data_IF_946072329661
#
_entry.id   IF_946072329661
#
_cell.length_a   1.000
_cell.length_b   1.000
_cell.length_c   1.000
_cell.angle_alpha   90.00
_cell.angle_beta   90.00
_cell.angle_gamma   90.00
#
_symmetry.space_group_name_H-M   'P 1'
#
loop_
_entity.id
_entity.type
_entity.pdbx_description
1 polymer ?
#
# COMPACT_ATOMS: atom_id res chain seq x y z
N UNK A 1 7.86 16.57 0.16
CA UNK A 1 6.34 16.10 -0.24
C UNK A 1 5.76 16.47 1.29
N UNK A 2 4.73 17.27 1.26
CA UNK A 2 3.72 17.37 2.36
C UNK A 2 3.64 15.92 3.42
N UNK A 3 2.83 16.09 4.01
CA UNK A 3 2.80 14.61 4.94
C UNK A 3 1.51 14.13 4.99
N UNK A 4 0.55 15.59 4.84
CA UNK A 4 -0.42 15.00 4.36
C UNK A 4 -1.07 14.87 3.12
N UNK A 5 0.26 14.84 1.90
CA UNK A 5 -0.08 14.09 0.82
C UNK A 5 0.44 12.30 0.63
N UNK A 6 1.58 12.69 1.37
CA UNK A 6 1.97 11.20 1.33
C UNK A 6 0.82 10.17 2.04
N UNK A 7 0.05 10.80 3.18
CA UNK A 7 -0.61 10.01 3.27
C UNK A 7 -2.09 9.76 3.26
N UNK A 8 -2.68 10.41 2.03
CA UNK A 8 -3.66 10.83 1.06
C UNK A 8 -3.43 9.62 -0.08
N UNK A 9 -2.35 9.39 -0.70
CA UNK A 9 -1.42 8.68 -1.63
C UNK A 9 -1.87 7.27 -1.38
N UNK A 10 -1.40 6.73 0.29
CA UNK A 10 -1.37 5.72 1.34
C UNK A 10 -2.63 5.45 1.05
N UNK A 11 -3.91 5.99 1.64
CA UNK A 11 -5.13 5.73 1.40
C UNK A 11 -5.53 5.48 0.21
N UNK A 12 -4.98 6.32 -0.96
CA UNK A 12 -5.98 5.71 -1.87
C UNK A 12 -5.57 4.19 -2.79
N UNK A 13 -3.82 4.42 -2.42
CA UNK A 13 -3.40 2.98 -2.84
C UNK A 13 -4.45 1.74 -1.93
N UNK A 14 -4.80 2.02 -0.43
CA UNK A 14 -5.05 1.06 0.27
C UNK A 14 -5.95 0.33 -0.08
N UNK A 15 -7.02 1.45 -0.81
CA UNK A 15 -8.31 1.09 -1.47
C UNK A 15 -8.61 0.97 -3.14
N UNK A 16 -7.87 0.93 -3.29
CA UNK A 16 -7.29 -0.05 -4.73
C UNK A 16 -6.94 -1.22 -4.76
N UNK A 17 -6.21 -1.62 -3.48
CA UNK A 17 -6.16 -3.00 -3.03
C UNK A 17 -7.05 -3.92 -2.93
N UNK A 18 -7.70 -3.13 -2.14
CA UNK A 18 -8.54 -3.82 -1.24
C UNK A 18 -9.87 -3.95 -2.49
N UNK A 19 -10.27 -2.83 -3.35
CA UNK A 19 -10.81 -2.64 -4.78
C UNK A 19 -10.30 -4.31 -5.26
N UNK A 20 -9.43 -4.25 -5.70
CA UNK A 20 -8.48 -5.54 -6.43
C UNK A 20 -9.01 -6.87 -5.56
N UNK A 21 -9.01 -6.88 -4.69
CA UNK A 21 -9.54 -8.13 -3.89
C UNK A 21 -11.81 -8.57 -4.15
N UNK A 22 -11.94 -7.35 -4.16
CA UNK A 22 -13.48 -7.31 -4.08
C UNK A 22 -13.72 -7.42 -6.03
N UNK A 23 -13.45 -7.00 -6.74
CA UNK A 23 -13.82 -6.90 -8.18
C UNK A 23 -13.29 -8.02 -9.27
N UNK A 24 -11.12 -8.12 -8.70
CA UNK A 24 -10.28 -8.34 -9.53
C UNK A 24 -9.59 -9.27 -9.04
N UNK A 25 -10.38 -11.04 -8.31
CA UNK A 25 -9.74 -11.87 -7.70
C UNK A 25 -8.59 -12.59 -8.59
N UNK A 26 -9.11 -12.50 -9.91
CA UNK A 26 -8.32 -13.46 -10.59
C UNK A 26 -6.59 -13.06 -11.00
N UNK A 27 -6.72 -11.54 -10.53
CA UNK A 27 -5.28 -10.78 -10.27
C UNK A 27 -4.89 -11.20 -8.99
N UNK A 28 -5.09 -11.80 -7.97
CA UNK A 28 -4.33 -12.65 -6.37
C UNK A 28 -4.32 -13.47 -7.41
N UNK A 29 -5.26 -14.36 -7.98
CA UNK A 29 -4.79 -15.50 -8.31
C UNK A 29 -3.81 -16.11 -9.04
N UNK A 30 -3.84 -15.51 -10.35
CA UNK A 30 -2.18 -14.24 -11.28
C UNK A 30 -1.52 -14.43 -10.59
N UNK A 31 -1.28 -13.63 -9.22
CA UNK A 31 -0.54 -13.67 -7.97
C UNK A 31 0.41 -14.85 -7.77
N UNK A 32 -1.15 -15.43 -6.84
CA UNK A 32 -0.67 -16.72 -6.46
C UNK A 32 0.33 -17.72 -7.06
N UNK A 33 0.23 -17.75 -8.39
CA UNK A 33 1.06 -18.57 -9.63
C UNK A 33 2.32 -17.97 -9.21
N UNK A 34 3.21 -16.47 -8.63
CA UNK A 34 4.23 -16.58 -8.82
C UNK A 34 4.67 -17.26 -7.38
N UNK A 35 3.95 -18.06 -6.22
CA UNK A 35 4.56 -18.22 -5.21
C UNK A 35 5.84 -19.01 -5.19
N UNK A 36 5.83 -20.14 -6.29
CA UNK A 36 6.91 -21.03 -6.42
C UNK A 36 8.16 -20.09 -7.26
N UNK A 37 8.12 -19.17 -7.99
CA UNK A 37 9.08 -18.13 -8.24
C UNK A 37 9.77 -17.52 -6.55
N UNK A 38 8.98 -16.60 -6.04
CA UNK A 38 8.90 -16.08 -4.84
C UNK A 38 9.91 -17.09 -4.05
N UNK A 39 9.41 -18.90 -3.72
CA UNK A 39 9.98 -19.64 -2.59
C UNK A 39 11.05 -20.10 -3.02
N UNK A 40 11.66 -19.66 -4.86
CA UNK A 40 13.24 -19.82 -5.16
C UNK A 40 14.05 -18.63 -5.34
N UNK A 41 13.52 -17.73 -4.75
CA UNK A 41 14.39 -16.51 -4.52
C UNK A 41 14.51 -16.06 -3.13
N UNK A 42 13.16 -17.11 -2.29
CA UNK A 42 13.25 -16.27 -0.86
C UNK A 42 14.61 -16.29 -0.42
N UNK A 43 15.81 -17.89 -0.07
CA UNK A 43 16.91 -17.99 0.40
C UNK A 43 17.68 -17.08 0.09
N UNK A 44 17.73 -16.19 -1.08
CA UNK A 44 18.97 -14.95 -1.49
C UNK A 44 18.18 -13.86 -1.05
N UNK A 45 16.90 -13.60 -0.66
CA UNK A 45 16.27 -12.11 -0.72
C UNK A 45 15.88 -11.70 0.85
N UNK A 46 15.69 -12.43 1.90
CA UNK A 46 15.31 -12.85 3.18
C UNK A 46 16.36 -12.94 4.40
N UNK A 47 17.87 -12.86 3.45
CA UNK A 47 19.11 -13.39 4.48
C UNK A 47 18.83 -14.12 4.52
N UNK A 48 18.63 -15.60 4.25
CA UNK A 48 18.50 -16.89 5.05
C UNK A 48 19.56 -17.65 4.71
N UNK A 49 20.22 -17.78 3.21
CA UNK A 49 21.55 -19.11 3.15
C UNK A 49 22.05 -18.35 1.90
N UNK A 50 22.31 -16.89 1.96
CA UNK A 50 24.37 -17.55 1.52
C UNK A 50 25.37 -17.66 1.93
N UNK A 51 26.28 -18.66 1.45
CA UNK A 51 27.11 -19.21 2.09
C UNK A 51 28.19 -18.03 2.11
N UNK A 52 28.02 -16.68 1.46
CA UNK A 52 28.84 -15.34 1.29
C UNK A 52 28.28 -14.40 2.43
N UNK A 53 29.39 -15.01 2.97
CA UNK A 53 29.51 -14.17 4.22
C UNK A 53 29.20 -12.04 4.39
N UNK A 54 29.51 -11.72 2.94
CA UNK A 54 29.55 -10.68 2.93
C UNK A 54 28.62 -9.92 1.65
N UNK A 55 27.73 -10.76 1.52
CA UNK A 55 26.50 -10.67 0.83
C UNK A 55 25.21 -10.74 1.43
N UNK A 56 24.89 -10.12 1.82
CA UNK A 56 23.16 -10.59 2.79
C UNK A 56 21.90 -9.64 2.34
N UNK A 57 21.58 -9.44 1.34
CA UNK A 57 20.62 -8.88 0.74
C UNK A 57 19.47 -8.77 1.55
N UNK A 58 18.42 -7.95 2.23
CA UNK A 58 17.42 -7.92 2.60
C UNK A 58 16.26 -7.04 2.03
N UNK A 59 15.28 -7.96 1.50
CA UNK A 59 14.75 -7.44 0.31
C UNK A 59 13.13 -6.89 0.98
N UNK A 60 13.05 -5.77 1.89
CA UNK A 60 12.02 -5.40 2.61
C UNK A 60 10.82 -4.83 1.62
N UNK A 61 11.35 -4.30 0.51
CA UNK A 61 9.88 -3.66 -0.25
C UNK A 61 10.59 -3.77 -1.98
N UNK A 62 9.67 -3.28 -3.03
CA UNK A 62 10.03 -3.14 -4.05
C UNK A 62 11.68 -2.37 -4.31
N UNK A 63 11.52 -1.47 -4.17
CA UNK A 63 12.80 -0.58 -4.34
C UNK A 63 14.20 -1.46 -3.93
N UNK A 64 14.29 -2.25 -2.99
CA UNK A 64 15.25 -3.52 -2.11
C UNK A 64 15.52 -4.25 -3.33
N UNK A 65 14.20 -4.99 -3.80
CA UNK A 65 14.56 -5.88 -4.80
C UNK A 65 15.22 -5.46 -6.20
N UNK A 66 14.79 -4.18 -6.62
CA UNK A 66 15.64 -3.75 -7.60
C UNK A 66 16.94 -3.27 -7.40
N UNK A 67 17.46 -2.67 -6.05
CA UNK A 67 19.02 -2.36 -5.75
C UNK A 67 19.32 -3.71 -5.82
N UNK A 68 18.87 -4.83 -5.11
CA UNK A 68 19.30 -6.45 -4.83
C UNK A 68 19.26 -6.87 -6.62
N UNK A 69 18.63 -6.80 -7.81
CA UNK A 69 18.96 -7.20 -8.91
C UNK A 69 19.92 -6.75 -9.45
N UNK A 70 20.28 -5.14 -9.43
CA UNK A 70 21.64 -4.26 -9.94
C UNK A 70 22.72 -4.67 -9.12
N UNK A 71 22.73 -4.87 -8.10
CA UNK A 71 24.32 -5.02 -7.32
C UNK A 71 24.44 -6.43 -7.46
N UNK A 72 23.23 -7.66 -7.94
CA UNK A 72 23.98 -9.27 -8.19
C UNK A 72 24.10 -8.86 -9.73
N UNK A 73 24.10 -8.01 -10.73
CA UNK A 73 24.51 -8.12 -11.86
C UNK A 73 25.56 -6.84 -12.10
N UNK A 74 26.01 -6.22 -11.21
CA UNK A 74 27.22 -5.48 -10.98
C UNK A 74 28.16 -6.69 -10.14
N UNK A 75 28.26 -7.25 -9.64
CA UNK A 75 28.95 -8.56 -9.46
C UNK A 75 29.48 -9.44 -9.82
N UNK A 76 28.40 -9.79 -10.57
CA UNK A 76 28.82 -10.88 -11.97
C UNK A 76 29.71 -10.10 -12.71
N UNK A 77 29.42 -8.85 -12.94
CA UNK A 77 30.43 -7.79 -13.99
C UNK A 77 31.70 -8.03 -13.51
N UNK A 78 31.86 -7.57 -12.39
CA UNK A 78 33.03 -7.74 -11.38
C UNK A 78 33.72 -8.86 -11.63
N UNK A 79 33.11 -10.15 -11.29
CA UNK A 79 33.68 -11.11 -11.23
C UNK A 79 34.33 -11.71 -12.41
N UNK A 80 33.36 -11.02 -13.92
CA UNK A 80 33.92 -11.34 -15.21
C UNK A 80 35.64 -10.99 -15.36
N UNK A 81 35.89 -9.87 -14.59
CA UNK A 81 37.32 -9.19 -14.85
C UNK A 81 38.37 -9.93 -13.78
N UNK A 82 38.14 -10.87 -12.70
CA UNK A 82 38.88 -11.14 -12.27
C UNK A 82 39.36 -12.79 -12.87
N UNK A 83 40.65 -13.39 -12.85
CA UNK A 83 40.65 -14.59 -12.90
C UNK A 83 41.09 -15.48 -11.97
N UNK A 84 40.29 -16.79 -11.81
CA UNK A 84 39.50 -18.02 -11.08
C UNK A 84 38.77 -17.66 -10.09
N UNK A 85 37.48 -17.12 -10.39
CA UNK A 85 36.22 -17.29 -9.59
C UNK A 85 35.29 -17.76 -10.36
N UNK A 86 35.75 -18.81 -11.03
CA UNK A 86 34.44 -19.19 -11.96
C UNK A 86 33.31 -19.79 -11.03
N UNK A 87 33.52 -20.70 -10.13
CA UNK A 87 32.79 -21.74 -9.53
C UNK A 87 31.55 -20.44 -8.33
N UNK A 88 32.08 -19.15 -8.03
CA UNK A 88 31.87 -18.45 -7.79
C UNK A 88 30.96 -17.17 -8.67
N UNK A 89 31.11 -17.35 -9.54
CA UNK A 89 29.96 -16.50 -10.66
C UNK A 89 29.05 -17.42 -10.91
N UNK A 90 29.51 -18.45 -11.72
CA UNK A 90 28.33 -19.56 -11.56
C UNK A 90 27.33 -19.57 -10.27
N UNK A 91 27.64 -19.40 -9.31
CA UNK A 91 26.57 -19.66 -8.22
C UNK A 91 26.35 -18.00 -8.10
N UNK A 92 26.78 -16.99 -8.49
CA UNK A 92 26.26 -15.92 -8.15
C UNK A 92 25.14 -15.35 -9.41
N UNK A 93 25.73 -16.08 -10.64
CA UNK A 93 24.79 -16.34 -11.98
C UNK A 93 23.98 -17.06 -11.64
N UNK A 94 23.43 -18.27 -10.50
CA UNK A 94 22.02 -18.86 -10.44
C UNK A 94 21.33 -17.86 -9.44
N UNK A 95 22.31 -17.19 -8.54
CA UNK A 95 21.23 -16.48 -7.76
C UNK A 95 20.90 -15.13 -8.51
N UNK A 96 21.37 -14.64 -9.16
CA UNK A 96 20.76 -13.59 -10.29
C UNK A 96 19.50 -13.96 -11.14
N UNK A 97 19.63 -15.23 -11.47
CA UNK A 97 18.52 -15.86 -12.45
C UNK A 97 17.39 -15.76 -11.87
N UNK A 98 17.50 -16.46 -10.32
CA UNK A 98 16.47 -16.51 -9.67
C UNK A 98 15.34 -14.94 -9.07
N UNK A 99 16.55 -14.06 -8.34
CA UNK A 99 16.34 -12.83 -8.09
C UNK A 99 15.60 -12.09 -9.32
N UNK A 100 16.12 -12.14 -10.88
CA UNK A 100 15.44 -11.59 -11.55
C UNK A 100 14.62 -12.13 -11.90
N UNK A 101 14.15 -13.28 -12.13
CA UNK A 101 12.91 -14.43 -12.31
C UNK A 101 11.82 -13.41 -11.86
N UNK A 102 11.75 -13.98 -10.18
CA UNK A 102 11.02 -13.11 -9.66
C UNK A 102 10.78 -11.78 -9.68
N UNK A 103 11.52 -10.81 -10.29
CA UNK A 103 11.26 -9.58 -10.50
C UNK A 103 10.33 -9.60 -11.41
N UNK A 104 10.68 -10.14 -12.85
CA UNK A 104 10.71 -9.74 -13.90
C UNK A 104 8.99 -10.34 -14.15
N UNK A 105 8.66 -11.75 -13.31
CA UNK A 105 7.02 -12.19 -13.55
C UNK A 105 6.30 -11.06 -12.51
N UNK A 106 7.22 -10.22 -11.67
CA UNK A 106 6.10 -9.50 -10.43
C UNK A 106 5.67 -8.15 -11.40
N UNK A 107 7.22 -7.75 -12.52
CA UNK A 107 6.34 -6.91 -13.70
C UNK A 107 5.59 -7.63 -14.87
N UNK A 108 5.41 -8.36 -14.84
CA UNK A 108 4.64 -9.26 -15.87
C UNK A 108 3.40 -9.17 -15.79
N UNK A 109 3.06 -9.62 -14.03
CA UNK A 109 1.77 -9.94 -13.43
C UNK A 109 1.41 -7.84 -13.27
N UNK A 110 2.00 -7.32 -12.83
CA UNK A 110 2.04 -5.82 -12.66
C UNK A 110 1.44 -5.00 -14.20
N UNK A 111 2.11 -5.51 -15.01
CA UNK A 111 1.48 -4.81 -16.17
C UNK A 111 -0.02 -5.50 -17.13
N UNK A 112 0.04 -6.84 -16.87
CA UNK A 112 -0.86 -7.41 -17.18
C UNK A 112 -2.09 -6.65 -16.51
N UNK A 113 -2.13 -6.48 -15.28
CA UNK A 113 -2.76 -6.29 -14.39
C UNK A 113 -3.37 -4.61 -14.72
N UNK A 114 -2.13 -3.30 -15.45
CA UNK A 114 -1.88 -2.01 -14.85
C UNK A 114 -1.71 -1.73 -13.56
N UNK A 115 -0.72 -1.90 -12.81
CA UNK A 115 -0.39 -1.95 -11.61
C UNK A 115 0.86 -1.97 -11.33
N UNK A 116 1.08 -1.31 -12.76
CA UNK A 116 2.88 -1.19 -12.97
C UNK A 116 3.38 0.42 -11.57
N UNK A 117 3.15 -0.05 -10.54
CA UNK A 117 4.00 1.19 -9.46
C UNK A 117 4.34 0.48 -8.65
N UNK A 118 5.32 0.75 -7.81
CA UNK A 118 6.08 0.29 -6.39
C UNK A 118 4.97 0.23 -5.43
N UNK A 119 3.84 0.79 -5.03
CA UNK A 119 3.01 -0.04 -3.50
C UNK A 119 2.46 -1.07 -4.16
N UNK A 120 1.56 -1.65 -5.61
CA UNK A 120 1.39 -2.99 -6.16
C UNK A 120 2.10 -3.63 -5.94
N UNK A 121 3.89 -3.34 -6.18
CA UNK A 121 4.52 -4.52 -6.40
C UNK A 121 5.06 -5.15 -4.85
N UNK A 122 5.25 -3.90 -3.98
CA UNK A 122 5.42 -3.91 -2.55
C UNK A 122 4.39 -4.35 -1.73
N UNK A 123 3.49 -4.40 -1.86
CA UNK A 123 2.30 -5.05 -1.71
C UNK A 123 1.89 -6.89 -2.46
N UNK A 124 2.48 -6.82 -3.30
CA UNK A 124 2.64 -8.24 -4.04
C UNK A 124 3.57 -9.19 -3.55
N UNK A 125 4.76 -8.26 -3.15
CA UNK A 125 5.65 -8.98 -2.46
C UNK A 125 5.90 -9.37 -0.95
N UNK A 126 5.26 -9.04 -0.24
CA UNK A 126 4.70 -8.73 1.25
C UNK A 126 3.33 -10.00 1.06
N UNK A 127 2.47 -10.31 0.37
CA UNK A 127 1.29 -11.35 0.34
C UNK A 127 2.49 -12.73 0.19
N UNK A 128 3.45 -12.35 -1.52
CA UNK A 128 4.02 -13.78 -1.22
C UNK A 128 5.41 -13.92 -0.69
N UNK A 129 5.44 -13.05 0.00
CA UNK A 129 6.68 -13.67 1.34
C UNK A 129 5.47 -14.27 2.40
N UNK A 130 4.37 -13.84 2.46
CA UNK A 130 2.99 -14.83 3.68
C UNK A 130 2.40 -15.95 3.01
N UNK A 131 2.18 -15.85 1.75
CA UNK A 131 1.92 -17.08 1.16
C UNK A 131 2.98 -18.27 1.18
N UNK A 132 3.74 -17.91 1.15
CA UNK A 132 4.77 -18.86 1.33
C UNK A 132 4.91 -19.84 2.62
N UNK A 133 4.58 -19.29 3.56
CA UNK A 133 4.48 -19.40 4.88
C UNK A 133 3.15 -20.05 5.51
N UNK A 134 1.91 -19.80 4.84
CA UNK A 134 0.58 -19.77 4.90
C UNK A 134 0.13 -20.00 3.28
N UNK A 135 0.18 -21.66 3.08
CA UNK A 135 0.29 -21.35 1.42
C UNK A 135 -1.78 -21.51 1.61
N UNK A 136 -2.07 -22.09 2.45
CA UNK A 136 -3.89 -21.64 2.45
C UNK A 136 -4.37 -20.72 2.16
N UNK A 137 -3.74 -19.76 2.43
CA UNK A 137 -3.76 -17.83 2.28
C UNK A 137 -3.40 -17.25 0.67
N UNK A 138 -2.98 -18.48 -0.08
CA UNK A 138 -2.63 -17.90 -1.77
C UNK A 138 -3.98 -17.47 -2.05
N UNK A 139 -3.47 -16.57 -2.63
CA UNK A 139 -4.80 -15.68 -3.47
C UNK A 139 -5.61 -15.13 -2.87
N UNK A 140 -5.73 -14.64 -1.87
CA UNK A 140 -6.56 -14.16 -0.51
C UNK A 140 -5.83 -12.87 -0.20
N UNK A 141 -5.54 -11.62 0.09
CA UNK A 141 -4.73 -10.69 0.06
C UNK A 141 -5.03 -10.96 1.94
N UNK A 142 -3.77 -10.37 2.58
CA UNK A 142 -3.39 -10.77 4.02
C UNK A 142 -2.90 -9.43 4.51
N UNK A 143 -2.13 -9.06 3.77
CA UNK A 143 -1.11 -7.34 3.72
C UNK A 143 -2.15 -6.40 2.84
N UNK A 144 -2.36 -5.10 3.75
CA UNK A 144 -2.38 -3.48 3.71
C UNK A 144 -1.99 -3.25 4.26
N UNK A 145 -0.87 -3.60 4.56
CA UNK A 145 0.08 -2.32 4.75
C UNK A 145 0.62 -1.82 3.72
N UNK A 146 1.23 -0.47 3.58
CA UNK A 146 1.43 0.12 2.74
C UNK A 146 2.54 1.85 3.20
N UNK A 147 3.08 2.41 3.28
CA UNK A 147 4.34 2.85 3.89
C UNK A 147 4.25 3.20 5.39
N UNK A 148 5.27 3.76 6.10
CA UNK A 148 5.37 3.87 7.35
C UNK A 148 5.36 5.60 7.25
N UNK A 149 4.00 6.05 7.48
CA UNK A 149 3.67 7.32 7.35
C UNK A 149 3.81 7.93 8.69
N UNK A 150 4.54 8.93 8.38
CA UNK A 150 4.84 9.69 9.55
C UNK A 150 3.60 10.31 9.95
N UNK A 151 2.82 9.83 11.05
CA UNK A 151 1.74 10.68 11.57
C UNK A 151 1.78 12.12 11.84
N UNK A 152 1.26 12.80 11.14
CA UNK A 152 1.56 14.68 11.89
C UNK A 152 1.40 14.54 13.24
N UNK A 153 1.96 14.82 13.89
CA UNK A 153 2.19 15.19 15.37
C UNK A 153 0.91 15.63 15.42
N UNK A 154 -0.27 14.94 16.51
CA UNK A 154 -1.33 15.52 17.22
C UNK A 154 -1.04 17.14 17.79
N UNK A 155 -1.66 17.67 17.68
CA UNK A 155 -1.76 19.04 18.45
C UNK A 155 -1.34 18.72 19.96
N UNK A 156 -0.42 19.17 20.61
CA UNK A 156 -0.17 19.06 21.88
C UNK A 156 -1.67 19.43 22.45
N UNK A 157 -2.06 19.05 23.73
CA UNK A 157 -2.96 19.61 24.46
C UNK A 157 -2.25 20.01 25.57
N UNK A 158 -3.03 21.79 25.41
CA UNK A 158 -2.47 22.70 26.31
C UNK A 158 -3.87 23.30 27.35
N UNK A 159 -3.41 22.81 28.67
CA UNK A 159 -4.70 23.11 29.56
C UNK A 159 -4.09 24.85 29.42
N UNK A 160 -5.53 25.60 30.27
CA UNK A 160 -5.41 26.69 30.32
C UNK A 160 -4.00 27.31 31.13
N UNK A 161 -3.75 28.30 31.35
CA UNK A 161 -3.05 28.59 32.23
C UNK A 161 -4.09 29.25 33.63
N UNK A 162 -4.68 28.31 33.85
CA UNK A 162 -5.34 28.56 35.54
C UNK A 162 -4.12 27.76 36.79
N UNK A 163 -4.12 28.30 37.97
CA UNK A 163 -3.92 27.68 39.10
C UNK A 163 -5.07 26.38 39.61
N UNK A 164 -4.83 25.75 39.75
CA UNK A 164 -5.96 25.27 40.86
C UNK A 164 -6.02 25.54 41.94
N UNK A 165 -7.39 25.50 42.25
CA UNK A 165 -7.93 26.38 43.81
C UNK A 165 -7.26 25.32 44.83
N UNK A 166 -6.30 26.08 45.19
CA UNK A 166 -5.96 25.54 46.67
C UNK A 166 -6.87 25.50 47.83
N UNK A 167 -6.40 24.35 48.66
CA UNK A 167 -7.62 24.77 49.64
C UNK A 167 -7.92 26.03 50.44
N UNK A 168 -8.53 27.21 50.39
CA UNK A 168 -8.59 28.20 50.96
C UNK A 168 -8.25 29.45 50.01
N UNK A 169 -7.68 29.15 48.77
CA UNK A 169 -7.87 30.43 47.85
C UNK A 169 -9.40 30.67 46.78
N UNK A 170 -9.73 31.81 47.61
CA UNK A 170 -10.94 32.12 46.94
C UNK A 170 -11.09 32.47 45.27
N UNK A 171 -10.19 32.75 44.90
CA UNK A 171 -10.47 33.44 43.31
C UNK A 171 -10.66 32.50 42.54
N UNK A 172 -10.76 32.01 42.49
CA UNK A 172 -11.58 30.47 40.96
C UNK A 172 -12.35 29.62 41.89
N UNK A 173 -13.58 29.32 41.37
CA UNK A 173 -14.48 28.35 41.93
C UNK A 173 -14.08 27.05 40.56
N UNK A 174 -14.30 25.45 41.48
CA UNK A 174 -13.99 24.63 40.61
C UNK A 174 -15.23 24.83 39.71
N UNK A 175 -16.11 25.11 39.35
CA UNK A 175 -16.91 24.79 38.46
C UNK A 175 -16.42 25.77 37.50
N UNK A 176 -15.62 26.85 37.57
CA UNK A 176 -15.14 27.97 36.26
C UNK A 176 -14.07 27.38 35.78
N UNK A 177 -13.45 26.41 36.31
CA UNK A 177 -11.98 25.70 35.85
C UNK A 177 -12.68 24.95 35.59
N UNK A 178 -13.39 23.91 36.09
CA UNK A 178 -13.85 23.30 34.54
C UNK A 178 -14.53 23.51 33.81
N UNK A 179 -15.39 24.54 33.50
CA UNK A 179 -15.58 24.71 32.53
C UNK A 179 -14.72 25.01 31.27
N UNK A 180 -13.47 25.68 32.09
CA UNK A 180 -12.58 26.38 31.33
C UNK A 180 -11.87 24.89 30.61
N UNK A 181 -11.15 23.97 31.52
CA UNK A 181 -10.66 22.95 30.83
C UNK A 181 -11.37 22.22 29.99
N UNK A 182 -13.02 21.71 30.44
CA UNK A 182 -13.85 21.54 29.07
C UNK A 182 -13.45 22.47 27.70
N UNK A 183 -13.59 23.79 28.05
CA UNK A 183 -13.23 24.51 26.85
C UNK A 183 -12.30 23.96 25.72
N UNK A 184 -10.91 24.04 26.98
CA UNK A 184 -10.44 23.85 26.40
C UNK A 184 -9.63 22.64 25.49
N UNK A 185 -10.45 21.42 26.45
CA UNK A 185 -10.75 20.13 25.82
C UNK A 185 -11.47 20.14 24.28
N UNK A 186 -12.23 20.86 24.48
CA UNK A 186 -13.35 20.93 22.83
C UNK A 186 -12.71 21.50 21.80
N UNK A 187 -11.78 22.58 22.45
CA UNK A 187 -11.13 23.45 21.36
C UNK A 187 -9.98 22.34 20.39
N UNK A 188 -8.99 22.01 21.77
CA UNK A 188 -8.30 20.24 21.05
C UNK A 188 -8.86 19.84 20.51
N UNK A 189 -9.78 18.91 20.70
CA UNK A 189 -10.61 17.90 19.72
C UNK A 189 -11.21 18.62 18.91
N UNK A 190 -11.77 19.54 18.73
CA UNK A 190 -11.86 20.44 17.13
C UNK A 190 -10.60 20.64 16.09
N UNK A 191 -9.17 21.00 16.62
CA UNK A 191 -8.11 20.86 16.17
C UNK A 191 -8.06 19.43 15.62
N UNK A 192 -7.92 18.17 15.93
CA UNK A 192 -7.61 16.98 16.25
C UNK A 192 -8.78 16.41 14.89
N UNK A 193 -10.11 16.79 15.00
CA UNK A 193 -11.08 16.19 14.25
C UNK A 193 -10.52 17.16 12.53
N UNK A 194 -10.14 18.63 12.45
CA UNK A 194 -10.11 18.77 11.68
C UNK A 194 -8.81 18.20 10.76
N UNK A 195 -7.65 18.24 11.27
CA UNK A 195 -6.70 17.68 11.27
C UNK A 195 -7.05 16.32 10.12
N UNK A 196 -7.52 15.22 11.36
CA UNK A 196 -8.34 13.95 11.00
C UNK A 196 -8.99 14.35 9.30
N UNK A 197 -10.26 15.30 9.52
CA UNK A 197 -10.99 15.79 8.37
C UNK A 197 -10.33 16.27 7.07
N UNK A 198 -8.99 16.84 7.05
CA UNK A 198 -7.99 17.29 6.27
C UNK A 198 -7.84 16.03 5.97
N UNK A 199 -7.19 14.87 6.59
CA UNK A 199 -6.44 13.83 6.37
C UNK A 199 -7.30 12.70 5.51
N UNK A 200 -9.02 12.72 6.00
CA UNK A 200 -9.75 11.53 6.04
C UNK A 200 -10.62 11.86 4.79
N UNK A 201 -10.19 12.90 3.85
CA UNK A 201 -11.57 13.87 2.47
C UNK A 201 -11.33 12.30 1.58
N UNK A 202 -12.75 12.01 1.80
CA UNK A 202 -13.50 10.76 2.61
C UNK A 202 -13.44 9.57 2.12
N UNK A 203 -13.40 8.48 3.52
CA UNK A 203 -13.46 7.46 3.37
C UNK A 203 -14.64 6.69 2.81
N UNK A 204 -15.63 7.23 2.82
CA UNK A 204 -17.30 6.58 1.91
C UNK A 204 -16.78 6.77 0.30
N UNK A 205 -16.38 7.86 -0.46
CA UNK A 205 -16.12 8.15 -1.92
C UNK A 205 -14.82 7.34 -1.89
N UNK A 206 -13.92 7.22 -1.43
CA UNK A 206 -12.41 6.85 -2.03
C UNK A 206 -12.59 5.28 -2.39
N UNK A 207 -13.43 4.60 -1.62
CA UNK A 207 -13.64 2.80 -1.43
C UNK A 207 -14.84 2.95 -2.63
N UNK A 208 -15.72 4.02 -3.31
CA UNK A 208 -16.21 3.85 -4.29
C UNK A 208 -15.55 4.21 -5.32
N UNK A 209 -14.63 5.18 -5.57
CA UNK A 209 -14.10 5.67 -6.91
C UNK A 209 -12.75 4.44 -7.05
N UNK A 210 -12.03 3.76 -5.82
CA UNK A 210 -10.99 3.03 -6.35
C UNK A 210 -11.63 1.62 -6.67
N UNK A 211 -12.98 1.39 -6.30
CA UNK A 211 -14.12 0.20 -7.15
C UNK A 211 -13.84 0.47 -8.40
N UNK A 212 -14.64 1.91 -9.03
CA UNK A 212 -14.94 2.07 -9.92
C UNK A 212 -13.55 1.98 -10.93
N UNK A 213 -12.52 2.63 -10.37
CA UNK A 213 -10.72 2.53 -11.47
C UNK A 213 -10.47 1.15 -11.82
N UNK A 214 -10.54 0.25 -9.67
CA UNK A 214 -10.53 -1.10 -10.72
C UNK A 214 -11.26 -1.90 -11.50
N UNK A 215 -12.25 -1.53 -12.07
CA UNK A 215 -13.23 -2.23 -13.12
C UNK A 215 -12.84 -1.73 -14.19
N UNK A 216 -12.19 0.02 -14.21
CA UNK A 216 -11.96 0.31 -15.22
C UNK A 216 -10.79 -0.08 -16.03
N UNK A 217 -9.27 0.35 -14.93
CA UNK A 217 -7.97 0.23 -15.20
C UNK A 217 -7.68 -1.28 -15.18
N UNK A 218 -8.22 -1.98 -14.57
CA UNK A 218 -7.80 -3.48 -13.75
C UNK A 218 -8.39 -4.59 -14.76
N UNK A 219 -9.71 -4.78 -14.69
CA UNK A 219 -10.72 -4.90 -15.41
C UNK A 219 -10.86 -4.53 -16.94
N UNK A 220 -10.73 -3.70 -17.32
CA UNK A 220 -10.87 -2.91 -18.78
C UNK A 220 -12.48 -2.48 -19.11
N UNK A 221 -13.49 -2.68 -17.79
CA UNK A 221 -14.61 -2.13 -18.31
C UNK A 221 -14.86 -1.04 -18.75
N UNK A 222 -15.37 -0.78 -19.99
CA UNK A 222 -16.17 0.73 -20.27
C UNK A 222 -16.76 1.48 -19.29
N UNK A 223 -16.72 2.42 -18.74
CA UNK A 223 -17.35 3.72 -18.12
C UNK A 223 -19.01 2.98 -18.08
N UNK A 224 -19.77 3.38 -19.54
CA UNK A 224 -20.90 2.30 -19.48
C UNK A 224 -21.39 1.23 -19.11
N UNK A 225 -20.33 0.44 -19.55
CA UNK A 225 -20.51 -1.09 -18.72
C UNK A 225 -20.36 -1.84 -17.66
N UNK A 226 -19.99 -0.75 -16.38
CA UNK A 226 -19.47 -1.01 -15.41
C UNK A 226 -20.52 -1.82 -14.43
N UNK A 227 -21.51 -0.85 -14.36
CA UNK A 227 -22.76 -1.72 -13.40
C UNK A 227 -23.39 -3.05 -13.80
N UNK A 228 -23.57 -3.05 -15.05
CA UNK A 228 -23.99 -4.46 -15.81
C UNK A 228 -23.30 -5.30 -15.70
N UNK A 229 -22.21 -5.01 -15.78
CA UNK A 229 -21.14 -6.43 -15.48
C UNK A 229 -21.00 -6.50 -14.24
N UNK A 230 -20.95 -5.60 -13.09
CA UNK A 230 -20.69 -5.72 -12.42
C UNK A 230 -21.82 -6.87 -10.95
N UNK A 231 -22.90 -6.49 -11.78
CA UNK A 231 -24.46 -7.26 -11.95
C UNK A 231 -24.28 -8.99 -12.55
N UNK A 232 -23.88 -9.34 -13.87
CA UNK A 232 -23.29 -10.58 -14.49
C UNK A 232 -22.54 -11.26 -13.70
N UNK A 233 -21.48 -10.54 -13.13
CA UNK A 233 -20.43 -11.20 -12.50
C UNK A 233 -20.39 -11.90 -11.01
N UNK A 234 -21.97 -11.45 -10.87
CA UNK A 234 -22.14 -11.20 -9.18
C UNK A 234 -21.58 -11.11 -8.19
N UNK A 235 -20.89 -9.57 -8.37
CA UNK A 235 -20.09 -8.75 -7.56
C UNK A 235 -21.30 -7.99 -6.70
N UNK A 236 -22.08 -8.40 -5.58
CA UNK A 236 -22.73 -7.93 -4.82
C UNK A 236 -22.24 -7.86 -3.44
N UNK A 237 -22.75 -7.10 -2.52
CA UNK A 237 -22.69 -7.00 -1.12
C UNK A 237 -23.59 -8.01 -0.74
N UNK A 238 -23.49 -8.24 1.05
CA UNK A 238 -24.91 -8.97 1.64
C UNK A 238 -25.78 -9.26 1.14
N UNK A 239 -26.17 -7.68 1.09
CA UNK A 239 -27.54 -7.23 1.08
C UNK A 239 -28.19 -7.41 -0.89
N UNK A 240 -27.46 -7.72 -1.55
CA UNK A 240 -27.41 -8.42 -3.09
C UNK A 240 -27.50 -6.89 -3.66
N UNK A 241 -26.76 -5.77 -3.48
CA UNK A 241 -26.47 -4.92 -3.73
C UNK A 241 -25.20 -4.76 -4.54
N UNK A 242 -25.32 -4.34 -5.90
CA UNK A 242 -23.91 -4.03 -6.58
C UNK A 242 -23.23 -3.49 -5.84
N UNK A 243 -21.71 -3.98 -6.09
CA UNK A 243 -20.22 -3.23 -5.38
C UNK A 243 -19.82 -2.21 -5.77
N UNK A 244 -20.44 -1.73 -7.12
CA UNK A 244 -19.98 -0.90 -7.60
C UNK A 244 -21.74 0.27 -8.13
N UNK A 245 -21.12 1.08 -7.15
CA UNK A 245 -22.59 2.63 -7.26
C UNK A 245 -22.55 2.96 -8.52
N UNK A 246 -23.85 2.90 -9.18
CA UNK A 246 -24.40 4.28 -10.17
C UNK A 246 -24.08 5.28 -10.09
N UNK A 247 -23.38 6.24 -10.74
CA UNK A 247 -23.38 7.22 -11.39
C UNK A 247 -23.56 7.71 -13.21
N UNK A 248 -23.32 8.80 -13.77
CA UNK A 248 -23.13 9.33 -14.78
C UNK A 248 -22.06 9.02 -14.99
N UNK A 249 -22.04 8.45 -16.33
CA UNK A 249 -20.06 8.17 -16.64
C UNK A 249 -19.46 9.43 -16.56
N UNK A 250 -19.12 10.32 -17.09
CA UNK A 250 -18.84 12.15 -16.52
C UNK A 250 -18.37 11.72 -15.02
N UNK A 251 -19.17 11.77 -14.23
CA UNK A 251 -19.01 11.42 -12.73
C UNK A 251 -18.05 10.38 -12.40
N UNK A 252 -18.22 9.10 -12.97
CA UNK A 252 -16.98 8.25 -12.41
C UNK A 252 -15.70 8.46 -13.32
N UNK A 253 -15.58 9.07 -14.72
CA UNK A 253 -14.23 9.58 -15.31
C UNK A 253 -13.71 10.46 -14.76
N UNK A 254 -14.39 12.00 -13.88
CA UNK A 254 -13.96 12.60 -13.49
C UNK A 254 -13.56 11.97 -11.82
N UNK A 255 -13.88 11.30 -11.16
CA UNK A 255 -13.52 10.40 -9.71
C UNK A 255 -12.27 9.60 -10.10
N UNK A 256 -11.99 8.57 -11.51
CA UNK A 256 -11.02 7.77 -12.02
C UNK A 256 -9.84 8.82 -12.17
N UNK A 257 -9.87 10.16 -12.41
CA UNK A 257 -8.91 11.05 -12.95
C UNK A 257 -8.46 11.63 -12.11
N UNK A 258 -9.47 12.25 -11.07
CA UNK A 258 -8.79 12.78 -9.56
C UNK A 258 -8.37 11.73 -8.65
N UNK A 259 -8.34 9.79 -8.64
CA UNK A 259 -7.68 9.29 -8.30
C UNK A 259 -6.02 9.27 -9.26
N UNK A 260 -6.05 8.73 -9.97
CA UNK A 260 -5.14 8.63 -10.67
C UNK A 260 -4.27 9.66 -10.32
N UNK A 261 -4.35 11.54 -10.28
CA UNK A 261 -3.67 11.99 -9.56
C UNK A 261 -3.37 12.25 -8.01
N UNK A 262 -4.31 11.28 -7.58
CA UNK A 262 -3.99 11.14 -5.70
C UNK A 262 -2.81 10.26 -6.19
N UNK A 263 -3.23 9.34 -6.62
CA UNK A 263 -2.10 7.79 -6.53
C UNK A 263 -0.69 8.10 -7.72
N UNK A 264 -0.62 9.72 -8.37
CA UNK A 264 0.73 9.52 -8.59
C UNK A 264 1.23 9.13 -9.85
N UNK A 265 -0.12 8.76 -10.44
CA UNK A 265 0.09 8.41 -12.08
C UNK A 265 0.51 8.98 -12.99
N UNK A 266 0.11 10.44 -12.89
CA UNK A 266 -0.29 11.42 -13.78
C UNK A 266 1.06 12.47 -13.10
N UNK A 267 1.86 12.88 -14.08
CA UNK A 267 3.02 14.05 -13.55
C UNK A 267 1.79 15.59 -12.90
N UNK A 268 1.99 16.13 -12.26
CA UNK A 268 1.84 17.22 -11.89
C UNK A 268 1.96 18.27 -12.98
#
# INVERSE_FOLDING_TARGET
MDHSEAWRRWNAWKYVLRAVEQIAPEALEDLARLVPLYREAAPYIEGGATGWSFYRPSVYDWPSLENTVRALEDLVGFLLEEAGEEEKKGEVGVVLVKVRSLRDALLAWARRWNLEHYEPLGWALDNLRLWRHEPELAGKPVVHHSPVVVYPRTPPFHPPRLKPPFHGAEEESWPEIERRLRQAFESWLRECRALYEEWALPHRELQKHARWWVAHRVKGWSLRAMTERARLEGLVDREGRVLLEEAAPSAIAKAIANLDRTLGLVPD
#
